data_IF_319889259173
#
_entry.id   IF_319889259173
#
_cell.length_a   1.000
_cell.length_b   1.000
_cell.length_c   1.000
_cell.angle_alpha   90.00
_cell.angle_beta   90.00
_cell.angle_gamma   90.00
#
_symmetry.space_group_name_H-M   'P 1'
#
loop_
_entity.id
_entity.type
_entity.pdbx_description
1 polymer ?
#
# COMPACT_ATOMS: atom_id res chain seq x y z
N UNK A 1 -12.09 -3.75 6.75
CA UNK A 1 -11.31 -4.52 6.10
C UNK A 1 -9.72 -3.99 5.89
N UNK A 2 -9.64 -5.10 5.92
CA UNK A 2 -7.97 -5.06 6.00
C UNK A 2 -7.70 -3.78 4.08
N UNK A 3 -6.66 -3.30 4.16
CA UNK A 3 -6.67 -2.43 3.12
C UNK A 3 -5.78 -3.24 1.83
N UNK A 4 -5.90 -3.26 0.96
CA UNK A 4 -5.25 -3.94 -0.58
C UNK A 4 -4.50 -3.23 -1.10
N UNK A 5 -3.32 -3.37 -1.35
CA UNK A 5 -2.17 -3.09 -3.21
C UNK A 5 -2.32 -4.46 -3.78
N UNK A 6 -2.45 -4.20 -5.11
CA UNK A 6 -2.51 -4.89 -6.17
C UNK A 6 -1.75 -4.89 -6.90
N UNK A 7 -0.59 -6.11 -7.27
CA UNK A 7 0.24 -5.69 -8.55
C UNK A 7 -0.15 -5.63 -9.77
N UNK A 8 0.34 -5.14 -10.29
CA UNK A 8 0.03 -4.44 -11.98
C UNK A 8 1.02 -4.52 -12.49
N UNK A 9 1.04 -5.40 -14.12
CA UNK A 9 2.26 -5.23 -15.03
C UNK A 9 1.90 -5.94 -15.92
N UNK A 10 2.50 -6.17 -17.17
CA UNK A 10 2.66 -6.57 -18.17
C UNK A 10 3.27 -8.08 -18.16
N UNK A 11 2.98 -9.00 -18.72
CA UNK A 11 3.44 -10.23 -19.06
C UNK A 11 4.98 -10.15 -18.84
N UNK A 12 5.25 -11.15 -18.09
CA UNK A 12 6.79 -11.68 -17.86
C UNK A 12 7.84 -10.35 -17.39
N UNK A 13 7.22 -9.17 -16.46
CA UNK A 13 8.06 -8.28 -16.04
C UNK A 13 8.60 -8.68 -14.82
N UNK A 14 8.04 -9.80 -14.17
CA UNK A 14 8.55 -10.15 -12.98
C UNK A 14 7.72 -10.69 -11.93
N UNK A 15 6.32 -9.95 -11.65
CA UNK A 15 5.35 -10.08 -11.23
C UNK A 15 5.33 -10.76 -10.09
N UNK A 16 5.06 -12.01 -11.00
CA UNK A 16 4.79 -13.53 -10.08
C UNK A 16 6.06 -13.98 -9.31
N UNK A 17 7.32 -13.91 -9.49
CA UNK A 17 8.40 -13.55 -8.73
C UNK A 17 7.97 -12.66 -7.97
N UNK A 18 7.83 -11.61 -7.93
CA UNK A 18 7.57 -10.72 -6.60
C UNK A 18 6.27 -10.86 -5.77
N UNK A 19 5.40 -11.44 -6.01
CA UNK A 19 4.39 -11.71 -5.08
C UNK A 19 4.66 -13.43 -4.36
N UNK A 20 5.54 -14.20 -5.37
CA UNK A 20 6.26 -15.57 -4.48
C UNK A 20 7.20 -14.84 -3.47
N UNK A 21 7.87 -14.05 -3.42
CA UNK A 21 8.81 -13.45 -2.68
C UNK A 21 8.24 -12.87 -1.31
N UNK A 22 7.20 -12.36 -1.29
CA UNK A 22 6.25 -11.77 -0.78
C UNK A 22 5.38 -12.58 0.15
N UNK A 23 4.93 -13.89 -0.78
CA UNK A 23 4.18 -14.77 0.25
C UNK A 23 4.64 -15.47 0.77
N UNK A 24 6.27 -15.96 0.31
CA UNK A 24 7.22 -16.65 0.88
C UNK A 24 7.80 -16.17 2.19
N UNK A 25 8.09 -14.76 2.38
CA UNK A 25 8.17 -14.01 3.30
C UNK A 25 7.28 -14.29 4.44
N UNK A 26 5.78 -13.80 4.30
CA UNK A 26 4.80 -14.10 4.68
C UNK A 26 4.55 -15.27 5.57
N UNK A 27 4.92 -16.77 4.82
CA UNK A 27 4.82 -17.94 4.90
C UNK A 27 5.72 -18.41 6.25
N UNK A 28 7.40 -17.90 6.44
CA UNK A 28 8.51 -18.00 6.91
C UNK A 28 7.90 -17.35 8.60
N UNK A 29 7.24 -16.26 8.65
CA UNK A 29 6.43 -15.25 9.82
C UNK A 29 5.91 -15.64 10.01
N UNK A 30 4.83 -16.34 9.19
CA UNK A 30 3.31 -17.33 9.93
C UNK A 30 3.50 -18.83 10.28
N UNK A 31 5.03 -19.49 10.24
CA UNK A 31 5.23 -20.16 11.47
C UNK A 31 5.35 -19.93 12.45
N UNK A 32 5.37 -18.75 13.23
CA UNK A 32 5.61 -18.14 14.52
C UNK A 32 3.73 -17.57 14.66
N UNK A 33 3.16 -17.57 14.10
CA UNK A 33 1.40 -17.25 14.64
C UNK A 33 0.76 -18.25 13.55
N UNK A 34 -0.49 -19.22 14.33
CA UNK A 34 -1.59 -20.09 14.19
C UNK A 34 -2.25 -19.20 13.53
N UNK A 35 -3.03 -19.63 12.94
CA UNK A 35 -4.23 -19.07 11.71
C UNK A 35 -4.12 -17.29 10.62
N UNK A 36 -3.48 -18.28 10.02
CA UNK A 36 -3.55 -17.26 8.68
C UNK A 36 -4.13 -18.51 7.19
N UNK A 37 -5.22 -18.01 6.59
CA UNK A 37 -5.83 -18.89 5.40
C UNK A 37 -5.40 -18.17 4.45
N UNK A 38 -4.48 -18.68 3.47
CA UNK A 38 -3.92 -18.67 2.00
C UNK A 38 -4.81 -18.21 1.16
N UNK A 39 -5.35 -17.44 1.26
CA UNK A 39 -6.54 -17.57 -0.07
C UNK A 39 -5.36 -17.56 -1.36
N UNK A 40 -5.61 -18.24 -2.52
CA UNK A 40 -5.25 -18.14 -3.53
C UNK A 40 -4.89 -16.58 -4.41
N UNK A 41 -3.34 -16.04 -4.40
CA UNK A 41 -3.39 -14.94 -4.90
C UNK A 41 -3.69 -13.36 -4.41
N UNK A 42 -3.68 -13.79 -3.12
CA UNK A 42 -3.85 -12.75 -1.30
C UNK A 42 -2.75 -13.25 -0.53
N UNK A 43 -1.55 -12.21 -0.60
CA UNK A 43 -0.19 -12.44 0.62
C UNK A 43 -0.93 -11.71 1.75
N UNK A 44 -0.82 -12.18 2.58
CA UNK A 44 -0.72 -10.90 4.09
C UNK A 44 0.66 -10.91 4.48
N UNK A 45 1.04 -9.61 4.48
CA UNK A 45 2.29 -9.39 4.86
C UNK A 45 2.75 -9.12 5.94
N UNK A 46 3.16 -8.90 7.11
CA UNK A 46 3.70 -8.14 7.91
C UNK A 46 4.25 -6.97 8.04
N UNK A 47 3.77 -5.61 8.59
CA UNK A 47 5.03 -4.75 8.06
C UNK A 47 5.98 -4.52 9.00
N UNK A 48 7.68 -4.57 8.53
CA UNK A 48 8.62 -4.56 9.08
C UNK A 48 8.58 -3.29 9.66
N UNK A 49 8.59 -3.10 10.99
CA UNK A 49 8.64 -2.09 12.39
C UNK A 49 10.19 -1.89 13.17
N UNK A 50 11.02 -1.32 13.15
CA UNK A 50 12.20 -1.50 14.09
C UNK A 50 11.77 -1.37 15.15
N UNK A 51 10.57 -0.26 15.55
CA UNK A 51 9.90 0.65 16.47
C UNK A 51 9.28 -1.07 17.53
N UNK A 52 8.56 -1.63 16.45
CA UNK A 52 8.22 -3.07 17.61
C UNK A 52 8.98 -4.00 18.18
N UNK A 53 10.13 -4.24 17.26
CA UNK A 53 11.34 -5.00 17.85
C UNK A 53 11.88 -4.51 19.32
N UNK A 54 12.38 -3.22 19.21
CA UNK A 54 12.59 -2.32 20.42
C UNK A 54 11.85 -2.33 21.35
N UNK A 55 10.33 -2.11 21.34
CA UNK A 55 9.61 -2.21 22.37
C UNK A 55 9.44 -3.35 23.11
N UNK A 56 9.66 -4.84 22.27
CA UNK A 56 9.37 -6.40 22.34
C UNK A 56 10.68 -6.43 23.64
N UNK A 57 12.12 -5.68 23.16
CA UNK A 57 13.57 -6.02 24.02
C UNK A 57 13.13 -5.11 25.41
N UNK A 58 12.40 -3.85 25.51
CA UNK A 58 11.98 -3.15 26.58
C UNK A 58 10.84 -3.88 27.66
N UNK A 59 9.45 -4.49 27.00
CA UNK A 59 8.96 -5.07 28.08
C UNK A 59 8.76 -6.37 28.14
N UNK A 60 9.43 -6.81 27.35
CA UNK A 60 9.55 -8.42 27.40
C UNK A 60 7.90 -9.37 27.51
N UNK A 61 7.60 -9.11 26.46
CA UNK A 61 5.95 -9.17 26.66
C UNK A 61 5.87 -11.36 26.18
N UNK A 62 5.19 -11.77 26.53
CA UNK A 62 4.35 -12.75 26.05
C UNK A 62 4.38 -13.60 24.67
N UNK A 63 4.39 -12.16 24.09
CA UNK A 63 3.83 -12.13 22.85
C UNK A 63 4.07 -11.16 21.88
N UNK A 64 4.18 -10.87 20.22
CA UNK A 64 4.49 -9.36 20.13
C UNK A 64 3.86 -9.92 18.70
N UNK A 65 2.96 -8.72 18.03
CA UNK A 65 1.96 -8.51 16.61
C UNK A 65 2.45 -7.41 16.16
N UNK A 66 3.14 -7.95 15.23
CA UNK A 66 3.09 -6.83 14.08
C UNK A 66 1.92 -6.81 13.26
N UNK A 67 1.68 -5.11 12.73
CA UNK A 67 1.13 -4.76 11.85
C UNK A 67 1.01 -5.63 10.16
N UNK A 68 -0.04 -5.89 9.61
CA UNK A 68 -0.09 -6.40 8.57
C UNK A 68 -0.94 -5.80 7.10
N UNK A 69 -0.52 -5.90 5.99
CA UNK A 69 -1.11 -5.51 4.76
C UNK A 69 -1.40 -6.67 4.13
N UNK A 70 -2.65 -6.59 2.88
CA UNK A 70 -2.74 -7.47 1.88
C UNK A 70 -2.10 -6.78 0.68
N UNK A 71 -1.41 -7.93 0.13
CA UNK A 71 -1.46 -7.96 -1.08
C UNK A 71 -1.36 -9.15 -2.02
N UNK A 72 -2.33 -8.46 -3.36
CA UNK A 72 -2.81 -9.09 -4.58
C UNK A 72 -2.09 -9.26 -5.54
N UNK A 73 -1.92 -10.06 -6.22
CA UNK A 73 -1.55 -10.87 -7.34
C UNK A 73 -2.38 -10.65 -8.51
N UNK A 74 -2.38 -9.50 -8.70
CA UNK A 74 -3.80 -9.00 -10.28
C UNK A 74 -3.10 -9.48 -11.75
N UNK A 75 -3.59 -10.53 -12.25
CA UNK A 75 -3.55 -11.16 -13.44
C UNK A 75 -3.18 -10.09 -14.30
N UNK A 76 -1.65 -10.60 -15.07
CA UNK A 76 -1.19 -9.66 -16.10
C UNK A 76 -2.42 -8.89 -17.22
N UNK A 77 -2.20 -7.61 -17.56
CA UNK A 77 -2.85 -7.02 -18.75
C UNK A 77 -2.30 -7.43 -19.77
N UNK A 78 -3.14 -7.42 -20.56
CA UNK A 78 -2.86 -7.93 -22.44
C UNK A 78 -3.61 -6.81 -23.19
N UNK A 79 -3.16 -6.07 -23.61
CA UNK A 79 -3.63 -5.00 -24.92
C UNK A 79 -4.68 -5.43 -25.04
N UNK A 80 -5.33 -4.14 -25.02
CA UNK A 80 -6.65 -4.14 -25.53
C UNK A 80 -8.09 -4.91 -24.15
N UNK A 81 -7.29 -4.87 -23.22
CA UNK A 81 -8.09 -5.20 -22.09
C UNK A 81 -9.32 -4.53 -22.06
N UNK A 82 -9.70 -3.15 -22.43
CA UNK A 82 -10.25 -2.28 -22.05
C UNK A 82 -11.39 -2.66 -22.96
N UNK A 83 -11.40 -3.27 -24.20
CA UNK A 83 -12.01 -3.52 -25.67
C UNK A 83 -12.88 -5.23 -25.11
N UNK A 84 -11.86 -5.96 -24.90
CA UNK A 84 -11.85 -7.21 -24.28
C UNK A 84 -13.29 -8.02 -23.99
N UNK A 85 -13.65 -8.98 -24.08
CA UNK A 85 -14.35 -9.92 -23.58
C UNK A 85 -13.72 -11.12 -22.47
N UNK A 86 -13.62 -11.25 -21.55
CA UNK A 86 -13.52 -12.11 -20.94
C UNK A 86 -12.24 -12.09 -19.84
N UNK A 87 -10.88 -11.94 -19.73
CA UNK A 87 -9.71 -12.09 -19.22
C UNK A 87 -9.57 -10.25 -18.32
N UNK A 88 -9.62 -9.28 -19.80
CA UNK A 88 -9.44 -8.16 -19.37
C UNK A 88 -10.72 -7.22 -18.44
N UNK A 89 -11.51 -8.29 -18.39
CA UNK A 89 -12.99 -7.03 -17.75
C UNK A 89 -12.23 -8.11 -16.34
N UNK A 90 -12.43 -9.03 -15.71
CA UNK A 90 -11.25 -9.57 -14.70
C UNK A 90 -10.69 -8.80 -13.65
N UNK A 91 -9.56 -8.38 -14.67
CA UNK A 91 -8.55 -7.65 -14.36
C UNK A 91 -8.62 -6.22 -13.84
N UNK A 92 -9.88 -5.88 -14.72
CA UNK A 92 -9.91 -4.47 -14.65
C UNK A 92 -11.17 -4.60 -12.64
N UNK A 93 -11.73 -5.49 -12.70
CA UNK A 93 -12.19 -5.77 -11.68
C UNK A 93 -11.86 -6.14 -10.35
N UNK A 94 -10.64 -6.66 -10.53
CA UNK A 94 -9.99 -7.01 -9.37
C UNK A 94 -9.05 -5.64 -9.06
N UNK A 95 -8.43 -4.81 -10.18
CA UNK A 95 -8.10 -3.23 -9.71
C UNK A 95 -9.07 -2.73 -9.09
N UNK A 96 -10.41 -3.05 -9.31
CA UNK A 96 -11.36 -1.54 -8.44
C UNK A 96 -11.41 -2.00 -6.66
N UNK A 97 -10.65 -3.48 -6.63
CA UNK A 97 -11.34 -3.94 -5.62
C UNK A 97 -10.24 -3.81 -4.68
N UNK A 98 -9.01 -3.22 -4.81
CA UNK A 98 -7.66 -2.93 -4.25
C UNK A 98 -7.84 -1.21 -3.99
N UNK A 99 -7.02 -0.85 -2.67
CA UNK A 99 -6.82 0.23 -2.42
C UNK A 99 -5.68 0.88 -3.31
N UNK A 100 -4.65 0.44 -3.27
CA UNK A 100 -3.30 1.07 -4.36
C UNK A 100 -2.75 0.23 -5.08
N UNK A 101 -1.93 0.46 -6.15
CA UNK A 101 -1.45 -0.50 -7.53
C UNK A 101 0.10 -0.21 -7.19
N UNK A 102 0.73 -1.05 -7.25
CA UNK A 102 1.59 -1.73 -7.57
C UNK A 102 2.37 -2.17 -8.48
N UNK A 103 2.57 -1.16 -9.80
CA UNK A 103 3.21 -1.33 -10.92
C UNK A 103 4.41 -2.08 -11.10
N UNK A 104 4.65 -3.10 -11.54
CA UNK A 104 6.17 -3.54 -11.69
C UNK A 104 6.35 -3.84 -13.24
N UNK A 105 6.98 -3.20 -13.65
CA UNK A 105 8.04 -2.95 -14.93
C UNK A 105 9.09 -3.38 -15.19
N UNK A 106 9.09 -3.69 -16.05
CA UNK A 106 10.71 -4.84 -16.81
C UNK A 106 11.60 -3.75 -16.99
N UNK A 107 12.72 -3.98 -16.35
CA UNK A 107 14.02 -2.66 -16.26
C UNK A 107 15.31 -3.13 -16.51
N UNK A 108 14.96 -4.84 -17.53
CA UNK A 108 16.27 -5.73 -17.54
C UNK A 108 16.42 -6.20 -19.10
N UNK A 109 17.37 -6.32 -19.41
CA UNK A 109 17.23 -7.81 -20.79
C UNK A 109 17.80 -8.95 -20.32
N UNK A 110 17.07 -9.77 -20.68
CA UNK A 110 16.78 -10.85 -21.36
C UNK A 110 16.97 -11.66 -22.04
N UNK A 111 18.08 -12.43 -22.81
CA UNK A 111 16.78 -12.92 -24.24
C UNK A 111 16.27 -14.42 -24.06
N UNK A 112 16.32 -14.94 -22.99
CA UNK A 112 15.10 -15.96 -22.38
C UNK A 112 14.14 -15.84 -22.15
N UNK A 113 14.03 -14.58 -21.74
CA UNK A 113 12.71 -13.84 -21.19
C UNK A 113 11.81 -13.40 -22.52
N UNK A 114 10.80 -13.86 -22.96
CA UNK A 114 10.06 -13.51 -24.15
C UNK A 114 9.56 -12.34 -24.08
N UNK A 115 9.31 -11.68 -24.96
CA UNK A 115 8.81 -9.94 -24.86
C UNK A 115 7.58 -10.43 -26.12
N UNK A 116 6.16 -9.69 -25.62
CA UNK A 116 5.38 -9.86 -26.85
C UNK A 116 5.12 -8.77 -27.88
N UNK A 117 6.21 -7.54 -27.16
CA UNK A 117 6.63 -6.35 -28.25
C UNK A 117 7.82 -6.05 -28.03
N UNK A 118 8.99 -5.60 -29.35
CA UNK A 118 9.82 -5.07 -29.56
C UNK A 118 11.08 -4.75 -28.30
N UNK A 119 11.63 -3.18 -28.13
CA UNK A 119 12.87 -3.36 -27.50
C UNK A 119 12.27 -3.68 -25.71
N UNK A 120 12.82 -3.20 -24.82
CA UNK A 120 12.52 -2.33 -23.25
C UNK A 120 12.58 -1.28 -23.71
N UNK A 121 11.39 -0.92 -22.97
CA UNK A 121 10.96 0.67 -23.27
C UNK A 121 10.03 0.38 -21.54
N UNK A 122 10.58 1.03 -20.59
CA UNK A 122 9.39 1.26 -18.96
C UNK A 122 8.68 2.33 -19.37
N UNK A 123 9.10 3.05 -19.97
CA UNK A 123 8.27 4.36 -20.36
C UNK A 123 6.61 4.18 -21.38
N UNK A 124 6.93 3.35 -22.25
CA UNK A 124 5.84 2.20 -23.49
C UNK A 124 5.13 1.39 -22.31
N UNK A 125 5.64 0.53 -21.41
CA UNK A 125 5.31 -0.13 -20.70
C UNK A 125 4.12 0.44 -19.50
N UNK A 126 4.48 1.13 -18.90
CA UNK A 126 3.89 2.31 -18.47
C UNK A 126 2.57 2.60 -18.89
N UNK A 127 2.71 3.54 -19.72
CA UNK A 127 2.02 4.07 -20.60
C UNK A 127 0.51 2.89 -21.12
N UNK A 128 1.17 1.94 -21.47
CA UNK A 128 -0.01 0.89 -21.95
C UNK A 128 -0.68 0.74 -21.29
N UNK A 129 -0.51 0.25 -19.89
CA UNK A 129 -1.44 -0.44 -18.73
C UNK A 129 -2.46 1.11 -18.60
N UNK A 130 -2.07 2.63 -17.97
CA UNK A 130 -2.62 3.63 -17.59
C UNK A 130 -3.55 4.08 -18.90
N UNK A 131 -3.38 3.74 -19.79
CA UNK A 131 -4.25 3.90 -21.24
C UNK A 131 -5.43 2.78 -20.96
N UNK A 132 -5.00 1.63 -20.54
CA UNK A 132 -6.29 0.75 -20.48
C UNK A 132 -7.19 1.47 -19.17
N UNK A 133 -6.62 2.08 -18.01
CA UNK A 133 -7.33 2.09 -16.80
C UNK A 133 -8.21 3.09 -17.19
N UNK A 134 -7.33 4.75 -17.88
CA UNK A 134 -7.92 5.23 -18.26
C UNK A 134 -9.29 5.38 -19.35
N UNK A 135 -8.94 4.88 -20.23
CA UNK A 135 -9.98 3.86 -21.15
C UNK A 135 -11.74 3.28 -20.62
N UNK A 136 -11.36 2.59 -19.47
CA UNK A 136 -12.22 2.06 -18.73
C UNK A 136 -12.89 2.90 -17.74
N UNK A 137 -12.27 3.91 -16.79
CA UNK A 137 -12.75 5.05 -16.27
C UNK A 137 -13.25 6.05 -17.17
N UNK A 138 -12.89 6.35 -18.60
CA UNK A 138 -13.66 7.22 -19.46
C UNK A 138 -15.17 6.76 -19.76
N UNK A 139 -15.54 5.09 -20.33
CA UNK A 139 -16.68 4.29 -20.11
C UNK A 139 -17.45 4.75 -19.31
N UNK A 140 -17.02 4.25 -18.12
CA UNK A 140 -17.89 5.07 -16.64
C UNK A 140 -18.01 6.33 -16.49
N UNK A 141 -17.35 6.87 -16.84
CA UNK A 141 -17.58 8.08 -16.71
C UNK A 141 -18.84 8.87 -17.72
N UNK A 142 -18.80 8.35 -19.08
CA UNK A 142 -19.67 8.81 -19.78
C UNK A 142 -21.15 8.24 -19.77
N UNK A 143 -21.00 6.80 -18.75
CA UNK A 143 -22.21 6.39 -19.00
C UNK A 143 -22.77 7.36 -17.55
N UNK A 144 -21.87 7.39 -16.81
CA UNK A 144 -22.81 8.49 -15.55
C UNK A 144 -23.09 10.06 -16.32
N UNK A 145 -22.14 10.27 -16.66
CA UNK A 145 -22.43 11.57 -16.96
C UNK A 145 -24.00 12.17 -18.16
N UNK A 146 -24.14 10.77 -18.85
CA UNK A 146 -25.50 10.74 -19.46
C UNK A 146 -26.67 11.25 -18.88
N UNK A 147 -26.58 10.25 -18.17
CA UNK A 147 -27.35 9.81 -16.55
C UNK A 147 -27.62 11.30 -16.19
N UNK A 148 -26.83 11.68 -15.43
CA UNK A 148 -26.94 12.95 -14.73
C UNK A 148 -27.10 14.14 -15.46
N UNK A 149 -26.76 14.25 -16.62
CA UNK A 149 -27.10 15.42 -17.54
C UNK A 149 -28.98 15.57 -17.47
N UNK A 150 -29.47 14.26 -17.50
CA UNK A 150 -30.91 14.39 -17.59
C UNK A 150 -31.89 14.82 -16.39
N UNK A 151 -30.97 14.47 -15.19
CA UNK A 151 -31.49 15.02 -13.73
C UNK A 151 -31.02 16.32 -13.76
N UNK A 152 -29.91 17.13 -14.05
CA UNK A 152 -29.48 18.23 -14.03
C UNK A 152 -30.12 19.75 -14.19
N UNK A 153 -31.02 19.18 -15.08
CA UNK A 153 -31.79 19.95 -15.29
C UNK A 153 -33.05 20.75 -14.47
N UNK A 154 -33.11 19.72 -13.65
CA UNK A 154 -34.67 20.15 -12.58
C UNK A 154 -33.86 20.19 -11.23
N UNK A 155 -32.74 19.58 -10.66
CA UNK A 155 -32.17 19.12 -9.48
C UNK A 155 -30.71 19.88 -9.24
N UNK A 156 -30.40 20.74 -8.32
CA UNK A 156 -29.37 21.39 -8.22
C UNK A 156 -28.07 20.58 -7.63
N UNK A 157 -28.02 19.85 -7.17
CA UNK A 157 -27.43 18.54 -6.68
C UNK A 157 -26.93 17.61 -8.12
N UNK A 158 -27.66 17.16 -8.90
CA UNK A 158 -27.21 16.64 -10.09
C UNK A 158 -26.23 17.90 -10.81
N UNK A 159 -26.53 18.83 -11.02
CA UNK A 159 -26.07 19.96 -11.82
C UNK A 159 -24.52 20.09 -11.02
N UNK A 160 -24.81 20.20 -9.83
CA UNK A 160 -22.92 19.83 -9.02
C UNK A 160 -22.22 19.12 -9.65
N UNK A 161 -22.95 17.76 -8.93
CA UNK A 161 -22.40 16.68 -9.19
C UNK A 161 -22.07 16.52 -10.81
N UNK A 162 -22.52 16.77 -12.37
CA UNK A 162 -22.06 16.82 -13.46
C UNK A 162 -21.04 17.64 -14.00
N UNK A 163 -20.77 19.08 -13.05
CA UNK A 163 -19.54 19.54 -12.89
C UNK A 163 -18.24 18.88 -12.95
N UNK A 164 -18.38 18.38 -11.94
CA UNK A 164 -17.28 17.26 -11.73
C UNK A 164 -17.32 16.24 -12.50
N UNK A 165 -18.23 15.49 -12.91
CA UNK A 165 -18.21 14.03 -13.99
C UNK A 165 -17.51 14.76 -15.28
N UNK A 166 -17.87 15.91 -15.53
CA UNK A 166 -17.34 16.90 -17.14
C UNK A 166 -15.59 17.50 -16.54
N UNK A 167 -15.26 17.45 -16.01
CA UNK A 167 -14.01 17.51 -15.34
C UNK A 167 -13.42 16.60 -15.27
N UNK A 168 -13.81 15.14 -14.82
CA UNK A 168 -12.97 14.15 -14.65
C UNK A 168 -13.27 13.47 -16.67
N UNK A 169 -14.35 13.75 -17.10
CA UNK A 169 -14.01 13.45 -18.53
C UNK A 169 -13.37 13.66 -19.40
N UNK A 170 -13.34 15.31 -19.33
CA UNK A 170 -11.99 16.59 -20.06
C UNK A 170 -10.59 15.58 -19.40
N UNK A 171 -10.59 15.38 -18.72
CA UNK A 171 -9.20 14.93 -18.20
C UNK A 171 -8.93 13.88 -18.58
N UNK A 172 -9.79 13.06 -18.25
CA UNK A 172 -9.59 11.15 -18.76
C UNK A 172 -9.40 11.19 -20.52
N UNK A 173 -9.58 12.22 -21.52
CA UNK A 173 -9.79 12.53 -22.73
C UNK A 173 -8.37 12.80 -22.86
N UNK A 174 -8.07 13.34 -22.25
CA UNK A 174 -6.79 14.46 -22.72
C UNK A 174 -5.45 13.35 -21.71
N UNK A 175 -5.64 11.86 -21.62
CA UNK A 175 -4.61 10.72 -21.20
C UNK A 175 -4.37 11.22 -19.68
N UNK A 176 -4.93 11.67 -18.97
CA UNK A 176 -4.72 12.35 -17.44
C UNK A 176 -5.60 11.10 -16.36
N UNK A 177 -4.75 10.56 -15.99
CA UNK A 177 -4.96 9.83 -14.53
C UNK A 177 -5.95 10.90 -13.57
N UNK A 178 -6.88 10.57 -13.35
CA UNK A 178 -8.00 11.66 -11.96
C UNK A 178 -7.41 11.55 -11.11
N UNK A 179 -6.51 11.00 -10.46
CA UNK A 179 -5.53 11.16 -9.15
C UNK A 179 -5.13 12.90 -9.17
N UNK A 180 -4.59 13.30 -10.89
CA UNK A 180 -3.63 14.17 -11.07
C UNK A 180 -5.08 15.76 -11.36
N UNK A 181 -6.39 15.34 -10.90
CA UNK A 181 -7.17 16.28 -11.23
C UNK A 181 -7.40 17.29 -9.99
N UNK A 182 -6.32 16.43 -9.12
CA UNK A 182 -6.58 17.25 -7.69
C UNK A 182 -8.05 17.40 -7.25
N UNK A 183 -8.76 16.80 -7.14
CA UNK A 183 -10.64 16.64 -6.32
C UNK A 183 -10.45 16.80 -5.05
N UNK A 184 -11.25 17.58 -4.69
CA UNK A 184 -11.58 18.09 -3.18
C UNK A 184 -12.28 16.45 -2.43
N UNK A 185 -11.80 16.10 -1.29
CA UNK A 185 -12.77 15.26 -0.27
C UNK A 185 -14.09 14.99 -0.48
N UNK A 186 -15.20 16.16 -0.26
CA UNK A 186 -16.35 16.38 -1.33
C UNK A 186 -16.31 16.11 -2.50
N UNK A 187 -15.97 16.36 -3.41
CA UNK A 187 -16.01 15.77 -4.80
C UNK A 187 -15.76 14.59 -5.18
N UNK A 188 -14.77 13.73 -4.73
CA UNK A 188 -14.70 12.97 -4.20
C UNK A 188 -15.58 11.76 -3.88
N UNK A 189 -16.26 12.14 -2.60
CA UNK A 189 -17.53 11.41 -2.05
C UNK A 189 -18.50 11.47 -3.21
N UNK A 190 -18.54 12.59 -3.99
CA UNK A 190 -19.84 12.72 -4.83
C UNK A 190 -19.84 11.99 -6.05
N UNK A 191 -18.44 11.52 -6.17
CA UNK A 191 -18.48 10.36 -7.52
C UNK A 191 -17.57 9.13 -6.63
N UNK A 192 -17.89 8.54 -5.63
CA UNK A 192 -17.43 7.79 -5.04
C UNK A 192 -18.08 6.32 -5.96
N UNK A 193 -19.06 6.34 -6.16
CA UNK A 193 -19.95 5.09 -6.89
C UNK A 193 -19.58 5.08 -8.16
N UNK A 194 -18.39 5.59 -8.94
CA UNK A 194 -17.23 5.39 -10.00
C UNK A 194 -16.61 4.10 -9.85
N UNK A 195 -16.03 3.98 -9.00
CA UNK A 195 -14.76 3.26 -8.28
C UNK A 195 -13.88 3.74 -9.63
N UNK A 196 -13.49 5.09 -9.53
CA UNK A 196 -12.63 5.19 -10.77
C UNK A 196 -10.62 4.47 -10.54
N UNK A 197 -10.20 4.11 -11.28
CA UNK A 197 -9.43 3.14 -11.71
C UNK A 197 -7.94 3.98 -11.11
N UNK A 198 -8.42 5.22 -12.32
CA UNK A 198 -6.79 6.23 -12.42
C UNK A 198 -6.72 6.86 -11.14
N UNK A 199 -7.75 7.15 -10.50
CA UNK A 199 -7.92 7.67 -8.51
C UNK A 199 -7.06 6.81 -7.91
N UNK A 200 -6.93 6.18 -8.02
CA UNK A 200 -5.82 5.10 -7.19
C UNK A 200 -4.52 5.55 -7.22
N UNK A 201 -3.88 5.77 -6.21
CA UNK A 201 -2.70 5.85 -5.63
C UNK A 201 -1.59 4.69 -6.49
N UNK A 202 -0.65 4.98 -7.26
CA UNK A 202 0.22 4.35 -7.85
C UNK A 202 2.34 4.17 -6.71
N UNK A 203 2.44 3.26 -6.80
CA UNK A 203 3.97 2.61 -6.57
C UNK A 203 3.84 1.45 -7.78
N UNK A 204 5.73 2.53 -8.22
CA UNK A 204 6.69 1.37 -9.64
C UNK A 204 7.41 0.65 -8.99
N UNK A 205 7.53 -0.10 -8.97
CA UNK A 205 8.64 -1.02 -9.14
C UNK A 205 9.28 -1.27 -10.63
N UNK A 206 10.82 -1.05 -10.68
CA UNK A 206 11.47 -1.09 -11.50
C UNK A 206 12.53 -2.28 -11.11
N UNK A 207 11.63 -3.70 -12.08
CA UNK A 207 12.43 -4.89 -11.74
C UNK A 207 13.65 -4.84 -12.52
N UNK A 208 15.26 -4.43 -12.22
CA UNK A 208 16.57 -4.74 -12.75
C UNK A 208 17.42 -5.79 -12.72
N UNK A 209 18.43 -6.04 -13.38
CA UNK A 209 19.06 -6.94 -12.99
C UNK A 209 20.05 -7.18 -11.52
N UNK A 210 20.67 -7.64 -11.94
CA UNK A 210 21.82 -7.97 -10.33
C UNK A 210 22.57 -6.87 -10.21
N UNK A 211 22.94 -6.51 -11.48
CA UNK A 211 23.81 -5.72 -11.52
C UNK A 211 24.15 -4.59 -11.57
N UNK A 212 22.77 -4.26 -11.73
CA UNK A 212 21.85 -2.72 -11.54
C UNK A 212 21.13 -2.20 -10.52
N UNK A 213 21.09 -3.29 -9.29
CA UNK A 213 20.50 -3.59 -8.32
C UNK A 213 20.60 -2.13 -7.28
N UNK A 214 21.70 -1.71 -7.37
CA UNK A 214 22.40 -0.71 -6.23
C UNK A 214 22.17 0.84 -6.95
N UNK A 215 22.08 1.00 -7.95
CA UNK A 215 22.76 2.31 -8.84
C UNK A 215 21.29 2.34 -10.08
N UNK A 216 20.58 1.07 -10.22
CA UNK A 216 19.62 1.40 -11.50
C UNK A 216 20.69 1.45 -12.62
N UNK A 217 19.66 1.25 -13.83
CA UNK A 217 20.34 1.78 -15.14
C UNK A 217 19.41 2.30 -16.25
N UNK A 218 20.13 2.34 -17.25
CA UNK A 218 19.48 3.38 -18.30
C UNK A 218 17.86 3.44 -18.16
N UNK A 219 17.43 2.30 -17.93
CA UNK A 219 15.49 1.87 -17.94
C UNK A 219 14.83 2.41 -16.62
N UNK A 220 15.32 2.11 -16.09
CA UNK A 220 15.03 2.32 -14.49
C UNK A 220 15.39 3.84 -14.28
N UNK A 221 15.88 4.60 -14.97
CA UNK A 221 16.44 6.05 -14.80
C UNK A 221 14.85 6.69 -16.06
N UNK A 222 14.90 5.81 -17.21
CA UNK A 222 14.13 6.53 -18.20
C UNK A 222 12.63 6.56 -17.40
N UNK A 223 12.23 5.07 -16.60
CA UNK A 223 10.59 5.07 -15.72
C UNK A 223 10.79 6.46 -14.70
N UNK A 224 12.30 6.73 -13.82
CA UNK A 224 12.14 7.74 -12.63
C UNK A 224 11.60 8.76 -13.37
N UNK A 225 12.56 9.27 -14.90
CA UNK A 225 11.95 10.92 -15.06
C UNK A 225 11.10 11.12 -15.69
N UNK A 226 9.98 9.80 -15.99
CA UNK A 226 8.87 10.20 -16.48
C UNK A 226 7.85 10.24 -15.73
N UNK A 227 7.97 9.70 -14.56
CA UNK A 227 7.05 9.83 -13.19
C UNK A 227 6.92 10.93 -12.49
N UNK A 228 8.33 11.69 -12.55
CA UNK A 228 8.78 12.36 -11.70
C UNK A 228 7.79 14.02 -11.58
N UNK A 229 7.38 13.82 -12.45
CA UNK A 229 5.87 15.51 -12.17
C UNK A 229 4.88 15.14 -11.67
N UNK A 230 4.54 13.55 -11.70
CA UNK A 230 3.60 12.46 -11.63
C UNK A 230 3.43 12.92 -9.52
N UNK A 231 4.39 12.63 -8.97
CA UNK A 231 4.73 12.94 -7.48
C UNK A 231 4.43 11.55 -6.91
N UNK A 232 4.77 10.25 -7.69
CA UNK A 232 4.63 8.65 -7.45
C UNK A 232 6.24 8.15 -7.43
N UNK A 233 6.51 7.55 -6.29
CA UNK A 233 7.73 6.55 -6.22
C UNK A 233 7.70 5.81 -6.83
N UNK A 234 9.61 5.56 -7.59
CA UNK A 234 9.80 4.38 -8.21
C UNK A 234 10.91 3.84 -7.07
N UNK A 235 10.69 2.37 -7.00
CA UNK A 235 11.30 1.60 -6.16
C UNK A 235 11.99 0.71 -7.22
N UNK A 236 13.71 1.11 -7.36
CA UNK A 236 14.74 -0.06 -7.76
C UNK A 236 15.32 -1.22 -6.95
N UNK A 237 14.52 -2.77 -8.03
CA UNK A 237 14.90 -3.80 -6.99
C UNK A 237 15.04 -4.64 -8.23
N UNK A 238 15.70 -6.16 -8.09
CA UNK A 238 15.51 -7.04 -8.67
C UNK A 238 15.12 -8.23 -8.18
N UNK A 239 14.12 -8.16 -8.79
CA UNK A 239 12.84 -9.16 -7.63
C UNK A 239 13.37 -10.82 -7.78
N UNK A 240 14.33 -11.15 -8.34
CA UNK A 240 15.08 -12.55 -8.44
C UNK A 240 15.70 -12.42 -7.12
N UNK A 241 16.32 -11.64 -7.07
CA UNK A 241 17.59 -11.46 -5.50
C UNK A 241 16.10 -11.62 -4.21
N UNK A 242 15.48 -10.72 -4.27
CA UNK A 242 14.20 -10.81 -3.12
C UNK A 242 13.58 -12.30 -3.28
N UNK A 243 13.83 -12.72 -3.93
CA UNK A 243 12.75 -14.08 -3.76
C UNK A 243 13.85 -15.17 -3.50
N UNK A 244 15.11 -15.15 -3.43
CA UNK A 244 16.00 -15.95 -2.96
C UNK A 244 16.15 -15.58 -1.34
N UNK A 245 16.01 -14.04 -1.13
CA UNK A 245 16.24 -14.14 0.45
C UNK A 245 14.94 -14.27 0.97
N UNK A 246 13.91 -14.34 0.51
CA UNK A 246 12.33 -14.85 0.87
C UNK A 246 12.63 -16.28 1.24
N UNK A 247 13.43 -17.17 0.95
CA UNK A 247 13.40 -18.56 0.95
C UNK A 247 14.52 -19.16 1.94
N UNK A 248 15.63 -18.07 2.39
CA UNK A 248 16.18 -18.39 3.85
C UNK A 248 15.37 -18.69 4.65
N UNK A 249 15.40 -19.61 5.49
CA UNK A 249 14.78 -19.88 6.75
C UNK A 249 15.54 -19.49 8.59
N UNK A 250 16.96 -19.88 8.26
CA UNK A 250 17.72 -19.08 8.82
C UNK A 250 18.54 -17.97 8.58
N UNK A 251 18.28 -16.91 10.11
CA UNK A 251 18.42 -15.42 10.02
C UNK A 251 19.82 -14.97 9.19
N UNK A 252 20.26 -16.23 10.03
CA UNK A 252 22.29 -16.03 9.71
C UNK A 252 22.63 -15.73 8.36
N UNK A 253 22.07 -17.17 7.30
CA UNK A 253 22.33 -17.27 6.57
C UNK A 253 21.37 -16.27 5.53
N UNK A 254 20.64 -15.98 5.88
CA UNK A 254 19.82 -14.48 5.27
C UNK A 254 21.06 -13.62 5.18
N UNK A 255 21.24 -13.02 6.63
CA UNK A 255 22.42 -12.18 6.94
C UNK A 255 23.51 -11.93 6.22
N UNK A 256 24.12 -13.48 6.05
CA UNK A 256 25.30 -13.37 4.88
C UNK A 256 25.01 -13.25 3.31
N UNK A 257 24.14 -13.93 2.85
CA UNK A 257 23.80 -13.39 1.68
C UNK A 257 23.48 -12.01 1.53
N UNK A 258 22.75 -11.14 2.60
CA UNK A 258 22.39 -9.89 2.09
C UNK A 258 23.81 -8.85 2.59
N UNK A 259 24.93 -9.28 3.29
CA UNK A 259 26.45 -8.97 3.53
C UNK A 259 27.02 -9.24 1.75
N UNK A 260 27.11 -10.03 1.20
CA UNK A 260 27.27 -10.41 -0.23
C UNK A 260 27.17 -9.77 -1.51
N UNK A 261 25.81 -9.51 -1.44
CA UNK A 261 24.72 -8.55 -2.28
C UNK A 261 25.48 -6.89 -1.61
N UNK A 262 25.60 -6.53 -0.48
CA UNK A 262 26.14 -5.33 0.30
C UNK A 262 24.52 -4.65 0.36
N UNK A 263 23.54 -5.46 0.93
CA UNK A 263 22.31 -5.24 1.03
C UNK A 263 22.09 -4.48 2.66
N UNK A 264 21.90 -3.50 2.92
CA UNK A 264 21.38 -3.17 4.15
C UNK A 264 20.36 -4.15 4.83
N UNK A 265 19.08 -3.53 4.07
CA UNK A 265 17.74 -4.44 3.90
C UNK A 265 17.42 -4.66 2.92
N UNK A 266 16.61 -5.80 2.66
CA UNK A 266 15.64 -6.30 1.48
C UNK A 266 15.14 -5.12 0.54
N UNK A 267 15.07 -5.39 -0.51
CA UNK A 267 14.23 -4.35 -1.29
C UNK A 267 12.62 -4.20 -0.83
N UNK A 268 12.02 -5.54 -0.56
CA UNK A 268 11.04 -5.89 -0.51
C UNK A 268 10.86 -5.06 1.01
N UNK A 269 11.34 -5.29 1.90
CA UNK A 269 10.51 -4.58 3.60
C UNK A 269 10.51 -2.69 2.61
N UNK A 270 11.65 -2.52 1.48
CA UNK A 270 11.19 -1.47 1.34
C UNK A 270 9.78 -0.71 0.73
N UNK A 271 9.43 -1.71 -0.07
CA UNK A 271 8.19 -1.76 -1.37
C UNK A 271 6.95 -2.09 0.16
N UNK A 272 7.28 -3.05 0.96
CA UNK A 272 6.15 -2.78 2.23
C UNK A 272 6.15 -1.57 2.75
N UNK A 273 6.98 -0.94 3.13
CA UNK A 273 6.81 0.54 3.95
C UNK A 273 6.12 1.52 3.15
N UNK A 274 7.03 1.62 1.72
CA UNK A 274 6.51 2.72 0.61
C UNK A 274 4.61 2.59 0.48
N UNK A 275 4.36 1.34 0.31
CA UNK A 275 2.88 0.69 0.62
C UNK A 275 2.02 0.92 1.73
N UNK A 276 2.59 0.55 2.28
CA UNK A 276 1.60 1.51 3.49
C UNK A 276 1.51 2.74 3.74
N UNK A 277 2.68 3.73 3.19
CA UNK A 277 2.79 5.20 3.05
C UNK A 277 1.68 5.58 2.41
N UNK A 278 1.65 5.06 1.20
CA UNK A 278 0.93 5.13 0.02
C UNK A 278 -0.75 4.95 0.05
N UNK A 279 -0.55 3.69 1.27
CA UNK A 279 -2.25 3.76 1.67
C UNK A 279 -2.34 5.00 2.97
N UNK A 280 -1.41 5.81 3.00
CA UNK A 280 -1.92 6.99 3.91
C UNK A 280 -2.65 6.41 5.46
N UNK A 281 -1.13 5.54 5.82
CA UNK A 281 -1.48 4.12 6.94
C UNK A 281 -0.72 5.17 8.15
N UNK A 282 -0.82 5.19 9.49
CA UNK A 282 0.00 5.26 10.40
C UNK A 282 0.17 3.54 11.49
N UNK A 283 0.91 3.55 12.63
CA UNK A 283 1.12 2.58 13.48
C UNK A 283 1.04 2.91 14.99
N UNK A 284 0.27 3.29 15.14
CA UNK A 284 0.51 3.16 17.11
C UNK A 284 0.59 1.73 17.75
N UNK A 285 1.39 1.83 19.00
CA UNK A 285 1.16 0.31 19.39
C UNK A 285 0.80 0.40 21.16
N UNK A 286 0.07 -1.09 21.37
CA UNK A 286 -0.06 -0.89 22.89
C UNK A 286 1.07 -2.14 23.38
N UNK A 287 1.59 -1.59 24.68
CA UNK A 287 2.78 -2.33 25.21
C UNK A 287 2.44 -2.76 26.24
N UNK A 288 2.10 -3.93 26.92
CA UNK A 288 2.04 -4.67 28.08
C UNK A 288 2.76 -5.98 28.35
N UNK A 289 2.68 -6.48 29.22
CA UNK A 289 3.34 -7.97 29.59
C UNK A 289 2.83 -8.91 28.82
N UNK A 290 1.46 -8.88 28.19
CA UNK A 290 0.63 -9.90 28.06
C UNK A 290 1.29 -10.11 26.32
N UNK A 291 1.50 -8.91 25.90
CA UNK A 291 1.43 -8.65 24.43
C UNK A 291 1.84 -7.22 24.44
N UNK A 292 2.79 -6.89 23.26
CA UNK A 292 3.22 -6.02 22.85
C UNK A 292 2.85 -6.16 21.33
N UNK A 293 1.62 -4.91 20.90
CA UNK A 293 1.24 -4.98 19.27
C UNK A 293 1.27 -3.61 18.71
N UNK A 294 1.61 -3.76 17.56
CA UNK A 294 1.35 -2.42 16.05
C UNK A 294 -0.19 -2.74 15.55
N UNK A 295 -0.67 -1.30 16.11
CA UNK A 295 -1.97 -1.25 15.02
C UNK A 295 -2.00 -0.52 13.94
N UNK A 296 -2.14 -0.89 12.98
CA UNK A 296 -2.87 -0.09 11.63
C UNK A 296 -3.59 0.92 11.88
N UNK A 297 -3.80 2.08 11.48
CA UNK A 297 -5.03 3.49 11.52
C UNK A 297 -4.54 4.20 9.94
N UNK A 298 -5.49 5.05 9.67
CA UNK A 298 -5.42 5.90 8.63
C UNK A 298 -4.62 7.19 9.32
N UNK A 299 -3.65 7.21 9.10
CA UNK A 299 -3.04 8.89 9.14
C UNK A 299 -3.73 10.39 9.45
N UNK A 300 -4.17 10.93 10.78
CA UNK A 300 -4.89 11.78 10.95
C UNK A 300 -6.24 11.28 11.67
N UNK A 301 -5.70 9.96 11.99
CA UNK A 301 -7.64 9.01 12.94
C UNK A 301 -7.19 10.06 14.33
N UNK A 302 -8.68 10.13 14.92
CA UNK A 302 -8.68 10.35 16.38
C UNK A 302 -8.35 9.65 17.38
N UNK A 303 -8.26 9.40 17.99
CA UNK A 303 -8.29 8.79 19.63
C UNK A 303 -9.70 7.74 19.37
N UNK A 304 -10.60 8.35 19.36
CA UNK A 304 -11.89 7.13 18.86
C UNK A 304 -11.69 5.93 18.07
N UNK A 305 -11.62 6.63 16.97
CA UNK A 305 -11.30 6.30 15.79
C UNK A 305 -10.11 4.78 15.59
N UNK A 306 -9.19 5.26 16.05
CA UNK A 306 -7.89 4.41 16.66
C UNK A 306 -8.40 3.20 17.76
N UNK A 307 -9.49 3.80 18.72
CA UNK A 307 -9.64 2.80 19.30
C UNK A 307 -10.12 1.36 18.93
N UNK A 308 -11.27 2.17 17.65
CA UNK A 308 -12.31 0.85 17.26
C UNK A 308 -11.21 -0.13 16.60
N UNK A 309 -10.05 -0.23 15.91
CA UNK A 309 -9.69 -1.44 15.68
C UNK A 309 -9.15 -2.21 16.43
N UNK A 310 -9.09 -1.80 17.80
CA UNK A 310 -8.91 -2.70 18.92
C UNK A 310 -10.21 -3.76 18.98
N UNK A 311 -11.66 -2.97 18.98
CA UNK A 311 -12.87 -3.26 19.50
C UNK A 311 -13.65 -2.12 18.84
N UNK A 312 -14.84 -2.50 17.94
CA UNK A 312 -15.77 -1.47 17.65
C UNK A 312 -16.77 -0.59 19.08
N UNK A 313 -16.64 -1.45 20.30
CA UNK A 313 -17.21 -0.87 21.56
C UNK A 313 -16.08 0.51 22.20
N UNK A 314 -14.54 -0.15 21.59
CA UNK A 314 -13.93 0.94 22.46
C UNK A 314 -14.12 2.47 21.49
N UNK A 315 -14.55 2.29 20.35
CA UNK A 315 -14.95 3.69 20.41
C UNK A 315 -15.89 4.33 20.60
N UNK A 316 -17.48 3.71 20.76
CA UNK A 316 -18.42 4.38 21.53
C UNK A 316 -18.15 4.37 22.97
N UNK A 317 -17.84 3.51 23.71
CA UNK A 317 -17.21 3.96 25.16
C UNK A 317 -16.01 4.62 25.26
N UNK A 318 -15.56 5.30 24.40
CA UNK A 318 -14.12 5.90 24.54
C UNK A 318 -13.97 7.29 25.58
N UNK A 319 -13.25 6.98 27.07
CA UNK A 319 -13.61 7.95 27.92
C UNK A 319 -11.77 8.90 27.71
N UNK A 320 -10.76 7.82 27.78
CA UNK A 320 -9.65 9.04 27.21
C UNK A 320 -8.64 7.72 27.06
N UNK A 321 -7.42 8.35 26.18
CA UNK A 321 -6.41 7.49 25.89
C UNK A 321 -5.31 7.79 26.64
N UNK A 322 -4.50 7.03 27.34
CA UNK A 322 -2.90 7.48 27.95
C UNK A 322 -2.29 7.13 26.60
N UNK A 323 -1.15 8.16 26.46
CA UNK A 323 -0.43 8.13 25.26
C UNK A 323 1.32 8.72 25.63
N UNK A 324 2.13 7.94 25.35
CA UNK A 324 3.04 7.97 25.70
C UNK A 324 4.17 7.86 24.12
N UNK A 325 4.91 9.41 23.48
CA UNK A 325 5.79 8.98 22.18
C UNK A 325 6.61 7.87 22.59
N UNK A 326 6.86 7.09 21.72
CA UNK A 326 7.86 6.10 21.54
C UNK A 326 9.44 6.26 21.96
N UNK A 327 9.97 7.75 21.10
CA UNK A 327 10.62 8.40 21.44
C UNK A 327 11.18 8.23 23.26
N UNK A 328 10.00 8.40 24.02
CA UNK A 328 9.97 8.89 25.30
C UNK A 328 9.96 7.35 26.38
N UNK A 329 9.11 6.70 25.61
CA UNK A 329 8.96 5.20 25.76
C UNK A 329 10.58 4.58 26.07
N UNK A 330 11.29 4.47 24.98
CA UNK A 330 12.63 4.06 24.71
C UNK A 330 13.40 4.79 25.69
N UNK A 331 13.43 6.25 25.83
CA UNK A 331 14.41 6.79 26.68
C UNK A 331 14.65 6.57 27.98
N UNK A 332 12.96 6.29 28.67
CA UNK A 332 12.60 5.66 30.03
C UNK A 332 12.51 4.55 29.96
N UNK A 333 12.36 3.44 29.13
CA UNK A 333 12.60 2.21 29.14
C UNK A 333 11.19 1.40 30.11
N UNK A 334 9.99 2.31 30.25
CA UNK A 334 8.71 1.70 31.25
C UNK A 334 8.21 2.38 30.70
N UNK A 335 6.72 2.09 31.05
CA UNK A 335 5.54 3.32 30.92
C UNK A 335 5.22 3.45 32.41
N UNK A 336 6.20 3.05 33.95
CA UNK A 336 6.16 3.26 35.35
C UNK A 336 6.86 4.73 34.98
N UNK A 337 8.23 4.68 34.50
CA UNK A 337 9.10 5.26 34.19
C UNK A 337 9.00 6.81 33.34
N UNK A 338 8.08 7.06 32.42
CA UNK A 338 7.21 7.50 31.86
C UNK A 338 6.56 8.38 32.30
N UNK A 339 5.58 7.88 33.62
CA UNK A 339 4.50 8.42 34.35
C UNK A 339 5.42 9.33 34.95
N UNK A 340 6.50 8.93 35.87
CA UNK A 340 7.17 9.70 36.78
C UNK A 340 7.94 10.63 36.66
N UNK A 341 7.99 10.81 35.33
CA UNK A 341 9.07 11.82 34.30
C UNK A 341 7.84 12.95 33.82
N UNK A 342 6.28 12.47 33.97
CA UNK A 342 5.93 13.56 33.04
C UNK A 342 5.37 13.11 32.00
N UNK A 343 5.82 11.74 31.05
CA UNK A 343 5.47 12.01 29.67
C UNK A 343 4.58 11.08 29.39
N UNK A 344 3.63 10.93 30.34
CA UNK A 344 2.02 9.84 30.31
C UNK A 344 1.76 11.26 30.47
N UNK A 345 1.16 11.01 28.71
CA UNK A 345 -0.02 12.24 28.78
C UNK A 345 -1.57 11.76 28.83
N UNK A 346 -2.04 12.16 29.04
CA UNK A 346 -3.90 12.16 29.29
C UNK A 346 -4.37 12.78 28.13
N UNK A 347 -5.34 12.26 26.68
CA UNK A 347 -5.76 12.96 25.84
C UNK A 347 -7.51 12.13 25.81
N UNK A 348 -8.09 13.33 25.01
CA UNK A 348 -9.49 12.93 25.27
C UNK A 348 -9.81 12.82 23.62
N UNK A 349 -11.17 12.93 23.14
CA UNK A 349 -11.54 12.49 21.86
C UNK A 349 -11.05 13.31 20.82
N UNK A 350 -10.26 14.37 20.71
CA UNK A 350 -9.96 15.11 19.60
C UNK A 350 -8.78 15.14 19.29
N UNK A 351 -7.70 14.00 20.36
CA UNK A 351 -6.71 14.16 19.95
C UNK A 351 -6.27 13.15 18.68
N UNK A 352 -5.34 13.71 17.77
CA UNK A 352 -4.99 13.15 16.35
C UNK A 352 -4.17 12.20 16.51
N UNK A 353 -3.83 10.64 16.79
CA UNK A 353 -2.94 9.71 17.11
C UNK A 353 -1.73 9.99 15.96
N UNK A 354 -0.87 9.62 16.66
CA UNK A 354 0.64 10.47 15.89
C UNK A 354 1.23 8.52 15.43
N UNK A 355 1.89 8.98 14.68
CA UNK A 355 2.95 7.26 13.79
C UNK A 355 3.79 7.46 14.96
N UNK A 356 3.83 6.53 15.78
CA UNK A 356 4.61 5.74 16.93
C UNK A 356 4.37 5.74 18.14
N UNK A 357 3.08 6.82 18.01
CA UNK A 357 2.48 6.79 19.78
C UNK A 357 1.93 5.03 20.34
N UNK A 358 2.82 5.45 21.90
CA UNK A 358 2.70 4.15 22.29
C UNK A 358 1.30 4.26 23.44
N UNK A 359 -0.06 3.84 23.50
CA UNK A 359 -1.23 3.98 23.37
C UNK A 359 -2.00 3.37 24.75
N UNK A 360 -2.33 3.08 25.45
CA UNK A 360 -3.67 2.71 26.47
C UNK A 360 -4.82 3.33 26.37
N UNK A 361 -5.93 2.54 25.83
CA UNK A 361 -7.65 3.61 25.85
C UNK A 361 -8.32 2.24 26.93
N UNK A 362 -8.86 3.93 27.61
CA UNK A 362 -9.57 3.51 28.72
C UNK A 362 -10.94 3.85 27.85
N UNK A 363 -11.91 2.88 28.19
CA UNK A 363 -13.56 2.73 27.79
C UNK A 363 -14.63 1.98 28.49
N UNK A 364 -15.52 2.52 28.90
CA UNK A 364 -16.64 2.19 29.19
C UNK A 364 -17.74 1.55 28.44
N UNK A 365 -18.22 -0.10 28.73
CA UNK A 365 -19.08 -1.02 27.80
C UNK A 365 -20.57 -0.15 28.51
#
# INVERSE_FOLDING_TARGET
MALQAGFVGLPNVGKSTLFNAVSNSAKAQASNYRFCTIEPNVGLVNVPDPRLIKLEELVKPNRTVPTQIEIVDIAGLVRGASKGEGLGNKFLANIREVDAIIHVIRCFEDENILREEGAINPVSDKEIIETELQLKDLESVEKKFQRTEKIAKTDAKAKAELDIISRCKEHLEKGKNIITLGLSKEEKIAIADLFLLTDKPILYVANVDEASMHTGNKYSQALMEAVKNEGNEVIVMTNAIEAQIAEFENPDDKQMFMEEYKMAEPALDRLIHSTYKLLNLATYFTAGVQEVRAWTIHQGWKAPQAASVIHTDFEKGFIKAEVIAYNDFVHYGSEAACRENGRLRIEGKEYVVQDGDVMHFRFNV
#
